data_IF_479847049618
#
_entry.id   IF_479847049618
#
_cell.length_a   1.000
_cell.length_b   1.000
_cell.length_c   1.000
_cell.angle_alpha   90.00
_cell.angle_beta   90.00
_cell.angle_gamma   90.00
#
_symmetry.space_group_name_H-M   'P 1'
#
loop_
_entity.id
_entity.type
_entity.pdbx_description
1 polymer ?
#
# COMPACT_ATOMS: atom_id res chain seq x y z
N UNK A 1 -7.30 -14.52 10.54
CA UNK A 1 -6.75 -12.87 9.14
C UNK A 1 -8.38 -12.17 9.53
N UNK A 2 -7.35 -10.74 9.69
CA UNK A 2 -8.71 -9.32 9.67
C UNK A 2 -8.81 -9.52 8.48
N UNK A 3 -8.28 -9.87 6.95
CA UNK A 3 -8.72 -9.95 5.94
C UNK A 3 -9.32 -10.99 5.33
N UNK A 4 -9.98 -11.74 6.06
CA UNK A 4 -10.74 -13.27 5.56
C UNK A 4 -9.49 -14.35 5.54
N UNK A 5 -10.05 -15.00 4.51
CA UNK A 5 -9.38 -16.28 4.27
C UNK A 5 -7.68 -16.13 3.91
N UNK A 6 -6.85 -16.53 4.82
CA UNK A 6 -5.73 -16.36 4.65
C UNK A 6 -5.12 -16.62 6.34
N UNK A 7 -3.76 -18.00 6.30
CA UNK A 7 -3.66 -18.35 7.31
C UNK A 7 -1.94 -18.24 7.70
N UNK A 8 -1.49 -17.53 8.66
CA UNK A 8 -0.12 -17.41 9.06
C UNK A 8 0.25 -18.72 9.43
N UNK A 9 1.75 -18.65 9.08
CA UNK A 9 2.02 -20.44 8.76
C UNK A 9 3.40 -19.57 9.95
N UNK A 10 3.67 -21.41 10.66
CA UNK A 10 4.91 -21.00 11.02
C UNK A 10 5.81 -22.56 10.06
N UNK A 11 7.64 -21.72 9.87
CA UNK A 11 7.80 -22.79 8.76
C UNK A 11 9.22 -22.83 9.76
N UNK A 12 9.57 -24.09 9.54
CA UNK A 12 10.74 -24.91 10.72
C UNK A 12 11.03 -25.26 9.52
N UNK A 13 13.29 -25.25 9.52
CA UNK A 13 14.01 -26.10 9.37
C UNK A 13 14.71 -26.37 9.85
N UNK A 14 14.35 -28.16 9.49
CA UNK A 14 15.24 -28.68 10.39
C UNK A 14 16.46 -29.96 9.87
N UNK A 15 17.52 -29.24 9.76
CA UNK A 15 18.92 -29.95 9.08
C UNK A 15 18.18 -29.93 7.91
N UNK A 16 17.97 -28.71 7.08
CA UNK A 16 17.90 -28.73 5.78
C UNK A 16 18.91 -28.17 4.76
N UNK A 17 19.77 -29.57 4.51
CA UNK A 17 20.53 -29.04 3.30
C UNK A 17 20.20 -28.76 1.65
N UNK A 18 21.00 -27.66 1.51
CA UNK A 18 20.79 -26.71 0.47
C UNK A 18 22.33 -26.57 -0.46
N UNK A 19 22.53 -26.97 -1.82
CA UNK A 19 23.72 -26.75 -2.29
C UNK A 19 24.44 -25.33 -2.25
N UNK A 20 25.74 -25.25 -2.14
CA UNK A 20 26.47 -23.86 -2.25
C UNK A 20 26.02 -22.87 -2.82
N UNK A 21 25.63 -23.69 -4.32
CA UNK A 21 25.11 -22.75 -5.38
C UNK A 21 23.51 -22.02 -5.46
N UNK A 22 22.99 -22.65 -4.48
CA UNK A 22 21.71 -21.76 -3.85
C UNK A 22 21.67 -20.51 -3.06
N UNK A 23 22.94 -19.97 -2.72
CA UNK A 23 23.58 -19.16 -1.79
C UNK A 23 23.02 -17.46 -2.51
N UNK A 24 22.64 -16.65 -2.47
CA UNK A 24 22.39 -15.44 -2.39
C UNK A 24 23.60 -14.65 -2.16
N UNK A 25 24.55 -14.25 -2.80
CA UNK A 25 25.67 -13.35 -2.45
C UNK A 25 26.57 -13.93 -1.11
N UNK A 26 27.85 -13.25 -0.71
CA UNK A 26 28.61 -13.39 0.11
C UNK A 26 28.24 -13.67 1.33
N UNK A 27 28.51 -14.35 2.19
CA UNK A 27 28.67 -14.35 3.58
C UNK A 27 28.25 -13.58 4.48
N UNK A 28 27.22 -13.14 4.89
CA UNK A 28 27.53 -11.55 5.79
C UNK A 28 26.48 -10.77 5.57
N UNK A 29 26.59 -11.04 4.05
CA UNK A 29 25.92 -9.98 2.98
C UNK A 29 23.65 -9.79 2.80
N UNK A 30 23.60 -10.94 4.04
CA UNK A 30 22.47 -10.92 3.76
C UNK A 30 21.63 -9.93 4.41
N UNK A 31 21.56 -9.04 4.82
CA UNK A 31 21.14 -7.49 5.32
C UNK A 31 21.11 -6.33 4.10
N UNK A 32 22.06 -6.39 3.89
CA UNK A 32 21.90 -5.61 2.18
C UNK A 32 21.07 -6.25 1.70
N UNK A 33 21.31 -8.00 1.05
CA UNK A 33 20.18 -8.14 0.02
C UNK A 33 18.97 -8.15 0.59
N UNK A 34 18.50 -8.50 1.48
CA UNK A 34 16.96 -7.63 2.23
C UNK A 34 16.63 -6.52 2.08
N UNK A 35 17.57 -5.45 2.27
CA UNK A 35 17.49 -4.21 2.71
C UNK A 35 17.19 -3.78 0.96
N UNK A 36 17.72 -4.50 -0.20
CA UNK A 36 17.79 -4.29 -1.89
C UNK A 36 16.28 -4.73 -1.97
N UNK A 37 15.78 -5.92 -1.52
CA UNK A 37 14.42 -6.60 -1.67
C UNK A 37 13.25 -5.83 -1.25
N UNK A 38 13.70 -5.17 -0.45
CA UNK A 38 12.31 -4.81 0.84
C UNK A 38 11.93 -3.16 0.21
N UNK A 39 13.22 -2.38 -0.12
CA UNK A 39 13.14 -1.40 -1.09
C UNK A 39 12.48 -1.39 -2.32
N UNK A 40 12.59 -2.24 -2.88
CA UNK A 40 12.17 -2.60 -4.57
C UNK A 40 10.08 -3.06 -4.17
N UNK A 41 10.11 -3.51 -3.08
CA UNK A 41 8.59 -4.34 -2.44
C UNK A 41 7.94 -2.83 -2.26
N UNK A 42 8.39 -1.72 -1.96
CA UNK A 42 7.79 -0.86 -1.30
C UNK A 42 6.93 0.16 -2.72
N UNK A 43 7.01 -0.39 -3.73
CA UNK A 43 6.72 0.34 -4.57
C UNK A 43 4.96 -0.38 -4.91
N UNK A 44 4.41 0.45 -4.85
CA UNK A 44 2.83 0.48 -4.72
C UNK A 44 2.19 0.99 -5.85
N UNK A 45 2.57 0.52 -7.32
CA UNK A 45 2.31 0.61 -8.51
C UNK A 45 0.72 -0.14 -8.40
N UNK A 46 0.77 -1.68 -8.40
CA UNK A 46 -0.88 -2.15 -8.15
C UNK A 46 -1.91 -1.58 -7.23
N UNK A 47 -1.01 -1.72 -5.87
CA UNK A 47 -2.01 -1.26 -4.81
C UNK A 47 -2.80 0.07 -5.48
N UNK A 48 -2.37 1.68 -5.74
CA UNK A 48 -2.90 2.63 -6.24
C UNK A 48 -4.01 2.11 -7.13
N UNK A 49 -3.86 1.33 -7.94
CA UNK A 49 -4.42 1.16 -9.28
C UNK A 49 -5.50 0.11 -8.74
N UNK A 50 -5.77 -0.96 -7.59
CA UNK A 50 -6.77 -1.29 -7.41
C UNK A 50 -7.61 -0.69 -6.12
N UNK A 51 -6.94 0.44 -5.13
CA UNK A 51 -7.44 1.70 -4.57
C UNK A 51 -8.86 2.52 -5.45
N UNK A 52 -8.20 3.30 -7.03
CA UNK A 52 -8.71 3.55 -7.87
C UNK A 52 -9.35 2.69 -8.76
N UNK A 53 -9.47 1.70 -9.13
CA UNK A 53 -10.96 0.53 -9.34
C UNK A 53 -11.86 0.34 -7.97
N UNK A 54 -11.56 0.16 -7.37
CA UNK A 54 -12.66 0.32 -6.31
C UNK A 54 -13.39 1.50 -6.34
N UNK A 55 -12.87 2.61 -6.16
CA UNK A 55 -13.55 3.63 -5.96
C UNK A 55 -14.17 4.11 -7.34
N UNK A 56 -13.70 3.87 -8.26
CA UNK A 56 -14.65 3.96 -9.76
C UNK A 56 -15.85 3.52 -9.58
N UNK A 57 -15.36 2.05 -9.37
CA UNK A 57 -16.85 1.25 -8.79
C UNK A 57 -17.83 1.50 -8.06
N UNK A 58 -17.15 2.17 -7.12
CA UNK A 58 -18.09 2.47 -5.95
C UNK A 58 -18.94 3.60 -6.39
N UNK A 59 -18.21 4.67 -7.25
CA UNK A 59 -19.17 5.98 -7.98
C UNK A 59 -19.95 5.55 -8.59
N UNK A 60 -19.63 4.39 -9.64
CA UNK A 60 -20.73 3.67 -10.54
C UNK A 60 -21.95 3.30 -9.85
N UNK A 61 -21.86 2.32 -8.68
CA UNK A 61 -22.78 2.04 -8.15
C UNK A 61 -23.96 3.25 -7.51
N UNK A 62 -22.88 4.30 -7.18
CA UNK A 62 -23.86 5.78 -6.72
C UNK A 62 -24.39 6.34 -7.39
N UNK A 63 -23.84 6.65 -8.76
CA UNK A 63 -24.04 7.29 -9.81
C UNK A 63 -25.28 6.42 -10.49
N UNK A 64 -25.55 5.06 -10.73
CA UNK A 64 -26.93 4.11 -11.12
C UNK A 64 -27.75 3.83 -10.01
N UNK A 65 -27.55 4.36 -8.60
CA UNK A 65 -28.48 4.45 -7.51
C UNK A 65 -29.26 6.02 -7.47
N UNK A 66 -28.57 7.06 -8.24
CA UNK A 66 -29.20 8.73 -7.92
C UNK A 66 -28.94 8.91 -6.78
N UNK A 67 -28.06 8.12 -6.33
CA UNK A 67 -27.51 8.85 -5.26
C UNK A 67 -26.23 9.61 -5.05
N UNK A 68 -25.59 9.85 -5.94
CA UNK A 68 -23.88 10.80 -5.79
C UNK A 68 -23.90 11.88 -6.24
N UNK A 69 -25.36 12.59 -6.70
CA UNK A 69 -25.43 14.17 -6.51
C UNK A 69 -25.56 15.06 -5.55
N UNK A 70 -25.33 14.67 -4.40
CA UNK A 70 -25.16 15.32 -3.46
C UNK A 70 -23.56 16.21 -3.12
N UNK A 71 -23.46 17.74 -2.91
CA UNK A 71 -21.89 18.18 -2.95
C UNK A 71 -21.03 17.47 -1.90
N UNK A 72 -21.34 16.83 -1.15
CA UNK A 72 -20.43 15.88 0.02
C UNK A 72 -19.63 14.82 -0.60
N UNK A 73 -20.75 14.20 -1.20
CA UNK A 73 -20.41 12.96 -1.55
C UNK A 73 -19.32 13.14 -2.93
N UNK A 74 -19.38 14.09 -4.14
CA UNK A 74 -18.71 14.35 -4.68
C UNK A 74 -17.09 14.51 -4.26
N UNK A 75 -17.54 15.63 -3.39
CA UNK A 75 -15.84 16.04 -2.38
C UNK A 75 -15.48 14.89 -1.78
N UNK A 76 -15.83 14.26 -1.29
CA UNK A 76 -15.57 12.84 -0.81
C UNK A 76 -14.89 11.58 -2.01
N UNK A 77 -15.38 11.61 -3.14
CA UNK A 77 -15.15 10.66 -4.09
C UNK A 77 -13.77 11.87 -4.77
N UNK A 78 -13.88 13.13 -4.82
CA UNK A 78 -12.68 13.98 -5.44
C UNK A 78 -11.34 13.90 -4.57
N UNK A 79 -11.77 13.92 -3.50
CA UNK A 79 -10.70 14.04 -2.09
C UNK A 79 -9.97 12.07 -2.62
N UNK A 80 -10.76 11.16 -1.99
CA UNK A 80 -10.55 9.94 -2.76
C UNK A 80 -9.13 9.57 -3.76
N UNK A 81 -9.96 10.22 -5.03
CA UNK A 81 -9.31 10.01 -5.90
C UNK A 81 -8.03 11.21 -6.34
N UNK A 82 -8.48 12.73 -5.67
CA UNK A 82 -6.86 13.09 -5.61
C UNK A 82 -5.58 12.22 -4.72
N UNK A 83 -6.01 11.11 -3.77
CA UNK A 83 -5.23 10.47 -2.91
C UNK A 83 -4.42 9.44 -3.76
N UNK A 84 -5.57 8.91 -4.75
CA UNK A 84 -5.36 7.99 -5.84
C UNK A 84 -4.29 8.23 -6.65
N UNK A 85 -4.17 9.24 -7.12
CA UNK A 85 -3.73 9.90 -8.03
C UNK A 85 -1.84 10.38 -7.47
N UNK A 86 -2.12 11.06 -6.18
CA UNK A 86 -1.16 11.39 -5.54
C UNK A 86 0.10 10.13 -5.07
N UNK A 87 -0.62 9.28 -4.79
CA UNK A 87 -0.26 8.08 -4.72
C UNK A 87 0.47 6.93 -5.73
N UNK A 88 -0.10 7.66 -7.17
CA UNK A 88 0.79 7.06 -8.49
C UNK A 88 1.63 7.52 -9.05
N UNK A 89 1.32 9.21 -9.37
CA UNK A 89 2.44 10.10 -9.02
C UNK A 89 4.09 9.71 -8.57
N UNK A 90 3.55 9.52 -7.33
CA UNK A 90 4.91 9.14 -6.71
C UNK A 90 5.67 8.06 -6.37
N UNK A 91 4.37 6.47 -6.95
CA UNK A 91 4.80 5.35 -7.28
C UNK A 91 5.84 5.57 -8.66
N UNK A 92 5.20 6.21 -9.77
CA UNK A 92 5.79 6.68 -10.87
C UNK A 92 7.25 7.41 -10.81
N UNK A 93 7.21 8.69 -9.61
CA UNK A 93 8.77 8.79 -9.95
C UNK A 93 9.82 8.25 -9.62
N UNK A 94 9.26 7.71 -8.84
CA UNK A 94 10.15 6.35 -8.21
C UNK A 94 10.79 5.49 -9.01
N UNK A 95 9.74 4.87 -9.51
CA UNK A 95 10.03 4.02 -10.91
C UNK A 95 11.12 4.90 -12.28
N UNK A 96 10.38 6.59 -12.66
CA UNK A 96 11.20 6.70 -13.40
C UNK A 96 12.55 6.96 -13.19
N UNK A 97 13.30 7.08 -11.63
CA UNK A 97 14.10 7.53 -11.43
C UNK A 97 15.27 6.21 -11.29
N UNK A 98 14.46 5.13 -10.91
CA UNK A 98 15.24 3.37 -11.05
C UNK A 98 15.24 3.30 -12.29
N UNK A 99 14.66 3.31 -13.67
CA UNK A 99 15.10 3.36 -14.86
C UNK A 99 16.43 4.36 -15.33
N UNK A 100 16.43 5.43 -14.58
CA UNK A 100 17.89 6.12 -14.91
C UNK A 100 19.07 5.84 -14.00
N UNK A 101 19.10 4.71 -13.28
CA UNK A 101 19.79 4.14 -12.53
C UNK A 101 19.98 4.98 -11.01
N UNK A 102 19.05 5.67 -10.66
CA UNK A 102 19.49 6.62 -9.60
C UNK A 102 19.55 5.64 -8.40
N UNK A 103 19.82 6.07 -7.59
CA UNK A 103 19.44 5.16 -6.03
C UNK A 103 18.15 5.96 -5.66
N UNK A 104 17.19 5.13 -4.97
CA UNK A 104 16.40 5.05 -4.25
C UNK A 104 16.71 4.94 -2.79
N UNK A 105 16.09 5.69 -1.83
CA UNK A 105 16.42 6.18 -0.65
C UNK A 105 14.77 5.97 0.12
N UNK A 106 14.85 6.71 1.16
CA UNK A 106 13.64 7.05 1.87
C UNK A 106 12.16 8.16 1.22
N UNK A 107 12.73 8.61 0.04
CA UNK A 107 11.28 8.66 -0.93
C UNK A 107 10.25 7.21 -1.38
N UNK A 108 10.75 6.63 -1.25
CA UNK A 108 10.39 5.02 -1.73
C UNK A 108 9.44 5.11 -0.56
N UNK A 109 9.68 4.97 1.12
CA UNK A 109 8.46 5.28 1.57
C UNK A 109 7.58 6.22 1.59
N UNK A 110 7.90 7.69 1.29
CA UNK A 110 6.77 8.71 1.34
C UNK A 110 5.91 8.39 -0.26
N UNK A 111 6.29 7.22 -1.47
CA UNK A 111 5.51 6.80 -2.23
C UNK A 111 4.26 5.59 -1.31
N UNK A 112 5.29 5.04 -0.62
CA UNK A 112 4.45 3.73 0.15
C UNK A 112 3.16 4.50 1.37
N UNK A 113 3.45 5.48 1.90
CA UNK A 113 2.65 6.49 2.64
C UNK A 113 1.29 6.66 1.58
N UNK A 114 1.91 7.42 0.97
CA UNK A 114 0.66 7.82 0.00
C UNK A 114 -0.09 7.04 -0.37
N UNK A 115 0.13 5.57 -0.60
CA UNK A 115 -0.76 4.37 -1.57
C UNK A 115 -1.60 3.99 0.43
N UNK A 116 -1.15 3.59 1.18
CA UNK A 116 -1.85 3.92 2.19
C UNK A 116 -2.55 4.75 2.52
N UNK A 117 -2.61 5.86 2.32
CA UNK A 117 -3.93 6.97 2.41
C UNK A 117 -4.70 7.06 1.55
N UNK A 118 -4.31 6.58 0.29
CA UNK A 118 -5.33 6.15 -0.62
C UNK A 118 -5.97 5.23 -0.18
N UNK A 119 -5.24 3.80 -0.19
CA UNK A 119 -5.70 2.91 0.08
C UNK A 119 -7.22 2.80 1.19
N UNK A 120 -6.80 3.32 2.18
CA UNK A 120 -7.48 3.70 3.35
C UNK A 120 -9.03 4.87 3.16
N UNK A 121 -8.44 5.67 2.37
CA UNK A 121 -9.34 6.73 2.15
C UNK A 121 -10.51 6.11 1.22
N UNK A 122 -10.13 5.37 0.24
CA UNK A 122 -11.36 4.88 -0.16
C UNK A 122 -12.22 3.74 -0.12
N UNK A 123 -11.30 2.91 1.10
CA UNK A 123 -11.96 2.16 2.08
C UNK A 123 -13.48 2.74 2.83
N UNK A 124 -12.81 4.08 3.57
CA UNK A 124 -13.52 4.84 4.32
C UNK A 124 -14.67 5.87 3.47
N UNK A 125 -14.54 5.72 2.09
CA UNK A 125 -15.57 6.29 0.77
C UNK A 125 -16.84 4.86 0.70
N UNK A 126 -16.16 3.94 0.91
CA UNK A 126 -17.09 2.46 0.37
C UNK A 126 -17.77 2.76 1.45
N UNK A 127 -17.54 2.27 3.22
CA UNK A 127 -17.78 2.50 4.08
C UNK A 127 -18.96 3.47 4.46
N UNK A 128 -18.81 4.42 4.34
CA UNK A 128 -19.64 5.39 4.50
C UNK A 128 -20.88 5.71 3.47
N UNK A 129 -20.60 5.49 2.06
CA UNK A 129 -21.48 6.12 1.03
C UNK A 129 -22.17 4.65 0.44
N UNK A 130 -21.47 3.42 0.23
CA UNK A 130 -21.78 2.29 0.33
C UNK A 130 -21.67 1.18 0.90
N UNK A 131 -22.25 1.00 2.29
CA UNK A 131 -22.20 -0.14 3.60
C UNK A 131 -22.39 -0.93 3.05
N UNK A 132 -23.41 -1.26 2.17
CA UNK A 132 -24.16 -2.94 1.78
C UNK A 132 -23.25 -2.98 0.79
N UNK A 133 -21.87 -2.85 -0.18
CA UNK A 133 -21.07 -3.15 -0.46
C UNK A 133 -19.99 -4.22 -0.01
N UNK A 134 -20.42 -3.90 1.51
CA UNK A 134 -19.36 -5.09 2.54
C UNK A 134 -20.00 -6.49 1.98
N UNK A 135 -21.37 -6.46 2.14
CA UNK A 135 -21.51 -7.87 1.83
C UNK A 135 -21.38 -8.66 0.71
N UNK A 136 -21.55 -9.55 0.31
CA UNK A 136 -21.45 -11.00 -0.91
C UNK A 136 -21.66 -10.48 -2.29
N UNK A 137 -22.38 -9.37 -2.35
CA UNK A 137 -22.90 -9.24 -3.50
C UNK A 137 -21.91 -8.16 -4.44
N UNK A 138 -21.12 -7.73 -3.56
CA UNK A 138 -19.78 -6.73 -4.08
C UNK A 138 -18.58 -7.16 -3.83
N UNK A 139 -17.72 -8.34 -4.37
CA UNK A 139 -16.42 -8.99 -3.75
C UNK A 139 -15.63 -8.59 -3.90
N UNK A 140 -15.35 -7.55 -5.00
CA UNK A 140 -14.37 -6.41 -4.91
C UNK A 140 -14.24 -5.51 -4.39
N UNK A 141 -15.41 -4.60 -3.48
CA UNK A 141 -14.88 -3.70 -3.22
C UNK A 141 -14.79 -4.17 -1.10
N UNK A 142 -15.55 -5.13 -1.03
CA UNK A 142 -15.53 -5.97 0.17
C UNK A 142 -14.22 -6.49 0.70
N UNK A 143 -13.15 -6.96 -0.83
CA UNK A 143 -11.79 -7.13 -0.26
C UNK A 143 -11.29 -6.20 -0.78
N UNK A 144 -11.76 -4.74 -1.07
CA UNK A 144 -10.72 -3.65 -1.01
C UNK A 144 -10.91 -2.98 0.05
N UNK A 145 -12.10 -3.01 0.84
CA UNK A 145 -12.67 -2.48 2.40
C UNK A 145 -11.45 -3.32 3.39
N UNK A 146 -11.17 -4.78 3.36
CA UNK A 146 -10.46 -5.30 4.21
C UNK A 146 -9.07 -5.11 3.93
N UNK A 147 -8.69 -4.96 2.84
CA UNK A 147 -7.45 -4.43 2.40
C UNK A 147 -6.78 -3.44 3.12
N UNK A 148 -7.80 -1.98 3.12
CA UNK A 148 -7.78 -0.52 3.60
C UNK A 148 -7.39 -1.07 5.07
N UNK A 149 -8.36 -1.82 5.68
CA UNK A 149 -8.02 -2.19 7.21
C UNK A 149 -6.50 -2.40 7.95
N UNK A 150 -5.81 -3.01 6.93
CA UNK A 150 -4.78 -3.60 7.08
C UNK A 150 -3.22 -2.89 5.78
N UNK A 151 -3.80 -1.93 5.69
CA UNK A 151 -3.09 -0.96 5.23
C UNK A 151 -2.09 -0.47 5.82
N UNK A 152 -1.18 -0.37 5.38
CA UNK A 152 0.14 0.23 6.66
C UNK A 152 0.33 -0.86 7.33
N UNK A 153 -0.23 -2.13 7.55
CA UNK A 153 0.91 -2.98 8.26
C UNK A 153 1.86 -3.95 7.43
N UNK A 154 1.33 -4.40 6.45
CA UNK A 154 2.68 -5.15 5.37
C UNK A 154 3.38 -4.04 4.84
N UNK A 155 4.05 -4.98 4.04
CA UNK A 155 5.25 -3.82 3.15
C UNK A 155 5.45 -2.43 3.95
N UNK A 156 5.98 -2.63 5.61
CA UNK A 156 6.22 -1.47 5.98
C UNK A 156 5.08 -1.10 6.95
N UNK A 157 5.25 -1.26 8.46
CA UNK A 157 4.14 -0.43 9.14
C UNK A 157 4.23 1.28 8.76
N UNK A 158 2.70 2.09 8.59
CA UNK A 158 2.50 3.09 8.50
C UNK A 158 3.48 4.25 9.44
N UNK A 159 3.69 3.44 10.71
CA UNK A 159 4.94 4.31 11.64
C UNK A 159 6.48 4.59 11.39
N UNK A 160 6.45 3.09 11.05
CA UNK A 160 7.78 2.73 10.63
C UNK A 160 8.04 4.22 9.04
N UNK A 161 7.34 4.59 8.18
CA UNK A 161 7.26 4.44 6.99
C UNK A 161 7.59 6.05 7.42
N UNK A 162 6.50 6.52 7.98
CA UNK A 162 6.58 7.84 8.51
C UNK A 162 7.84 8.11 9.76
N UNK A 163 8.83 7.35 10.24
CA UNK A 163 9.73 7.59 11.11
C UNK A 163 11.17 7.69 9.95
N UNK A 164 10.67 6.72 8.61
CA UNK A 164 11.80 6.73 7.84
C UNK A 164 12.10 8.40 6.92
N UNK A 165 10.65 9.02 6.52
CA UNK A 165 10.71 9.87 5.91
C UNK A 165 10.91 11.07 7.16
N UNK A 166 10.41 11.33 8.48
CA UNK A 166 11.10 12.60 9.25
C UNK A 166 12.55 12.43 9.46
N UNK A 167 13.06 11.32 9.96
CA UNK A 167 14.89 11.18 9.82
C UNK A 167 15.34 11.84 8.75
N UNK A 168 15.09 10.83 7.70
CA UNK A 168 15.91 10.71 6.04
C UNK A 168 15.43 11.67 5.00
N UNK A 169 14.10 11.78 5.26
CA UNK A 169 14.07 13.11 4.17
C UNK A 169 13.64 14.15 4.58
N UNK A 170 13.27 14.61 5.94
CA UNK A 170 13.13 15.91 6.40
C UNK A 170 14.08 16.33 7.69
N UNK A 171 15.35 15.36 7.84
CA UNK A 171 16.58 15.41 9.07
C UNK A 171 15.62 15.82 10.56
N UNK A 172 14.64 15.22 10.95
CA UNK A 172 13.99 15.64 11.62
C UNK A 172 15.15 14.58 13.33
N UNK A 173 15.15 14.84 14.35
CA UNK A 173 15.70 14.42 15.44
C UNK A 173 15.12 12.72 15.14
N UNK A 174 15.64 11.58 15.33
CA UNK A 174 15.16 10.10 15.97
C UNK A 174 14.83 10.43 17.09
N UNK A 175 13.76 9.74 17.46
CA UNK A 175 13.10 9.11 19.08
C UNK A 175 14.36 8.79 19.37
N UNK A 176 14.70 8.71 20.78
CA UNK A 176 15.50 8.55 22.05
C UNK A 176 15.37 6.60 22.34
N UNK A 177 16.00 5.75 21.79
CA UNK A 177 15.99 4.66 22.09
C UNK A 177 15.68 4.43 23.94
#
# INVERSE_FOLDING_TARGET
>A
SLIGEGDIHEVFFDNVRVPTSARLGEEGQAWEIIGFSLTNERLGIPRYSLARSALDRAVSILKQRGVFDSEATKIEAAHAAALCEASRMASYAIVSRRAKGEKIGAEASSARFATIMAERRVAEFVVEYLPEALADAHPYLKMHHQRGIVAGIAAGAAEIQLNIIASDVLGLPREPR
#
